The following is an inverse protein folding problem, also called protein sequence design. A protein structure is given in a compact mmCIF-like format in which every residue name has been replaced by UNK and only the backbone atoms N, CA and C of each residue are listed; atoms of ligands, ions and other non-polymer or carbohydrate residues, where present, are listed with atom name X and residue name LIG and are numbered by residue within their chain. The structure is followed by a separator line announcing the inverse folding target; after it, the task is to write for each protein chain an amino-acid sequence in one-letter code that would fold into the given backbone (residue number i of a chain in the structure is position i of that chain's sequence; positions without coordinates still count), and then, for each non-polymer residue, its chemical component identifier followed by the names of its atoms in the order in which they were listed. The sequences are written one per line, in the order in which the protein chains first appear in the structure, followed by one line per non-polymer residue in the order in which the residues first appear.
data_IF_419016544131
#
_entry.id   IF_419016544131
#
_cell.length_a   1.000
_cell.length_b   1.000
_cell.length_c   1.000
_cell.angle_alpha   90.00
_cell.angle_beta   90.00
_cell.angle_gamma   90.00
#
_symmetry.space_group_name_H-M   'P 1'
#
loop_
_entity.id
_entity.type
_entity.pdbx_description
1 polymer ?
#
# COMPACT_ATOMS: atom_id res chain seq x y z
N UNK A 1 40.13 3.25 2.00
CA UNK A 1 39.11 4.14 1.42
C UNK A 1 38.30 2.84 1.17
N UNK A 2 37.11 2.78 1.82
CA UNK A 2 36.25 1.35 1.27
C UNK A 2 34.73 2.37 0.72
N UNK A 3 34.35 2.05 -0.62
CA UNK A 3 33.44 2.95 -1.41
C UNK A 3 32.30 1.45 -1.31
N UNK A 4 31.64 1.37 -0.60
CA UNK A 4 30.28 0.72 -0.72
C UNK A 4 29.23 1.38 -1.68
N UNK A 5 29.60 0.71 -2.72
CA UNK A 5 28.25 1.16 -4.02
C UNK A 5 27.42 0.05 -3.43
N UNK A 6 26.08 0.61 -2.83
CA UNK A 6 24.94 -0.28 -2.27
C UNK A 6 24.28 -0.27 -3.61
N UNK A 7 24.18 -1.58 -4.11
CA UNK A 7 23.43 -2.15 -5.26
C UNK A 7 22.11 -1.26 -5.07
N UNK A 8 21.78 -0.58 -6.25
CA UNK A 8 20.22 0.03 -6.87
C UNK A 8 19.08 -0.51 -5.72
N UNK A 9 18.30 -0.45 -4.83
CA UNK A 9 17.12 -0.98 -4.46
C UNK A 9 16.34 -0.54 -5.43
N UNK A 10 15.79 -1.04 -6.69
CA UNK A 10 15.14 -1.34 -7.53
C UNK A 10 13.79 -1.12 -7.33
N UNK A 11 13.32 -1.08 -6.31
CA UNK A 11 11.85 -0.77 -5.45
C UNK A 11 11.25 0.66 -4.98
N UNK A 12 11.30 1.58 -5.50
CA UNK A 12 10.86 2.92 -4.80
C UNK A 12 9.60 2.28 -4.00
N UNK A 13 9.78 3.04 -2.76
CA UNK A 13 8.69 2.84 -1.56
C UNK A 13 7.67 3.35 -2.40
N UNK A 14 6.55 2.53 -2.45
CA UNK A 14 4.97 3.34 -2.65
C UNK A 14 4.66 4.34 -1.63
N UNK A 15 4.24 5.35 -1.79
CA UNK A 15 4.03 6.04 -0.59
C UNK A 15 2.26 5.79 -0.46
N UNK A 16 2.01 6.12 1.14
CA UNK A 16 0.62 5.96 0.95
C UNK A 16 -0.78 6.32 0.00
N UNK A 17 0.28 7.94 0.07
CA UNK A 17 -0.61 8.57 -0.58
C UNK A 17 -1.04 8.19 -2.28
N UNK A 18 0.10 7.67 -3.37
CA UNK A 18 0.23 6.78 -3.86
C UNK A 18 -1.23 5.93 -4.22
N UNK A 19 -0.83 5.05 -3.64
CA UNK A 19 -2.23 3.81 -3.09
C UNK A 19 -3.43 4.62 -2.76
N UNK A 20 -4.03 5.21 -2.55
CA UNK A 20 -5.17 6.21 -1.82
C UNK A 20 -5.19 6.29 -3.00
N UNK A 21 -4.21 7.48 -3.95
CA UNK A 21 -5.22 7.91 -5.19
C UNK A 21 -5.18 6.63 -6.55
N UNK A 22 -4.59 5.60 -6.40
CA UNK A 22 -4.99 4.35 -7.00
C UNK A 22 -6.11 3.71 -6.44
N UNK A 23 -6.39 3.77 -5.47
CA UNK A 23 -8.02 3.12 -4.83
C UNK A 23 -8.93 4.10 -5.22
N UNK A 24 -8.75 5.37 -5.37
CA UNK A 24 -10.09 6.42 -5.59
C UNK A 24 -9.89 6.31 -6.69
N UNK A 25 -8.86 6.13 -7.67
CA UNK A 25 -8.78 5.68 -9.75
C UNK A 25 -10.55 3.99 -9.43
N UNK A 26 -9.50 3.33 -9.01
CA UNK A 26 -10.64 2.19 -9.16
C UNK A 26 -11.86 2.34 -8.83
N UNK A 27 -11.99 3.24 -7.49
CA UNK A 27 -12.94 3.06 -7.12
C UNK A 27 -14.26 4.17 -8.02
N UNK A 28 -13.60 4.97 -8.58
CA UNK A 28 -13.76 5.65 -10.01
C UNK A 28 -14.29 4.89 -11.02
N UNK A 29 -13.87 3.52 -11.29
CA UNK A 29 -13.90 2.88 -12.41
C UNK A 29 -15.39 1.83 -12.14
N UNK A 30 -15.46 1.56 -10.58
CA UNK A 30 -16.83 0.38 -10.28
C UNK A 30 -18.21 1.35 -10.22
N UNK A 31 -17.97 2.83 -10.37
CA UNK A 31 -19.06 3.46 -11.01
C UNK A 31 -19.38 3.50 -12.47
N UNK A 32 -18.59 3.17 -13.29
CA UNK A 32 -19.75 3.20 -14.46
C UNK A 32 -19.76 2.17 -14.91
N UNK A 33 -21.30 2.31 -14.87
CA UNK A 33 -22.68 1.23 -15.30
C UNK A 33 -22.12 0.48 -16.87
N UNK A 34 -20.75 0.96 -17.90
CA UNK A 34 -21.04 -0.22 -18.48
C UNK A 34 -19.27 -0.94 -18.43
N UNK A 35 -19.32 -0.95 -17.07
CA UNK A 35 -18.06 -1.90 -16.50
C UNK A 35 -18.67 -3.19 -17.16
N UNK A 36 -17.21 -4.52 -17.66
CA UNK A 36 -17.60 -5.60 -17.80
C UNK A 36 -17.57 -6.41 -16.45
N UNK A 37 -18.37 -7.16 -16.10
CA UNK A 37 -18.75 -8.02 -15.27
C UNK A 37 -17.60 -8.99 -14.28
N UNK A 38 -16.54 -9.42 -15.29
CA UNK A 38 -15.41 -9.74 -15.08
C UNK A 38 -14.33 -8.54 -14.50
N UNK A 39 -14.52 -7.38 -15.05
CA UNK A 39 -13.44 -6.20 -14.83
C UNK A 39 -13.90 -5.48 -13.32
N UNK A 40 -15.65 -5.87 -13.15
CA UNK A 40 -15.70 -5.56 -11.95
C UNK A 40 -14.78 -6.60 -10.85
N UNK A 41 -15.12 -7.77 -11.00
CA UNK A 41 -14.47 -8.74 -10.12
C UNK A 41 -13.04 -8.27 -9.76
N UNK A 42 -12.00 -8.10 -10.95
CA UNK A 42 -10.91 -7.29 -10.96
C UNK A 42 -11.00 -6.33 -9.91
N UNK A 43 -11.22 -5.17 -10.60
CA UNK A 43 -11.56 -3.99 -9.48
C UNK A 43 -11.54 -4.02 -8.24
N UNK A 44 -12.62 -5.24 -7.70
CA UNK A 44 -12.93 -5.60 -6.23
C UNK A 44 -11.88 -6.10 -5.75
N UNK A 45 -11.14 -6.70 -6.44
CA UNK A 45 -10.21 -8.09 -5.82
C UNK A 45 -8.99 -7.28 -5.16
N UNK A 46 -8.91 -6.10 -6.47
CA UNK A 46 -7.56 -5.17 -6.51
C UNK A 46 -7.67 -3.98 -5.07
N UNK A 47 -8.81 -3.61 -5.02
CA UNK A 47 -9.11 -2.66 -3.86
C UNK A 47 -9.53 -3.79 -2.46
N UNK A 48 -9.28 -4.97 -2.44
CA UNK A 48 -9.67 -5.23 -1.35
C UNK A 48 -7.96 -5.64 -0.63
N UNK A 49 -7.22 -5.87 -1.88
CA UNK A 49 -5.41 -6.29 -1.35
C UNK A 49 -4.84 -5.06 -1.55
N UNK A 50 -5.48 -3.92 -1.37
CA UNK A 50 -5.08 -2.69 -1.26
C UNK A 50 -5.04 -2.01 0.09
N UNK A 51 -6.45 -1.97 0.52
CA UNK A 51 -6.98 -2.11 2.08
C UNK A 51 -6.27 -3.34 2.80
N UNK A 52 -6.30 -4.50 2.62
CA UNK A 52 -5.40 -5.03 3.51
C UNK A 52 -4.07 -4.81 3.55
N UNK A 53 -2.87 -4.21 2.49
CA UNK A 53 -2.07 -3.49 3.08
C UNK A 53 -1.95 -2.53 3.28
N UNK A 54 -2.71 -1.69 3.19
CA UNK A 54 -2.41 -0.93 4.00
C UNK A 54 -2.94 -0.92 5.42
N UNK A 55 -3.43 -1.57 5.84
CA UNK A 55 -3.89 -2.22 7.42
C UNK A 55 -2.62 -2.65 7.87
N UNK A 56 -2.16 -3.77 7.36
CA UNK A 56 -0.80 -4.43 7.73
C UNK A 56 0.46 -3.24 7.87
N UNK A 57 0.57 -2.20 7.10
CA UNK A 57 1.83 -1.37 7.39
C UNK A 57 0.70 -0.43 8.25
N UNK A 58 -0.01 0.22 8.29
CA UNK A 58 -0.48 1.14 10.05
C UNK A 58 -0.51 0.04 10.87
N UNK A 59 -0.29 -1.60 10.83
CA UNK A 59 -0.49 -2.16 12.27
C UNK A 59 1.15 -2.53 12.42
N UNK A 60 2.57 -2.89 11.42
CA UNK A 60 3.94 -2.36 11.56
C UNK A 60 3.74 -1.04 12.50
N UNK A 61 3.59 -0.05 12.14
CA UNK A 61 3.92 1.07 12.59
C UNK A 61 3.47 1.19 13.94
N UNK A 62 1.83 0.85 14.64
CA UNK A 62 2.04 0.94 15.50
C UNK A 62 2.29 -0.29 16.27
N UNK A 63 2.61 -1.63 15.86
CA UNK A 63 3.90 -2.43 16.76
C UNK A 63 5.55 -1.39 17.00
N UNK A 64 5.62 -0.74 16.04
CA UNK A 64 6.97 -0.18 16.32
C UNK A 64 7.04 1.54 17.33
N UNK A 65 5.79 1.71 17.16
CA UNK A 65 5.32 2.77 18.25
C UNK A 65 5.42 2.36 19.83
N UNK A 66 5.14 1.06 19.80
CA UNK A 66 4.73 0.42 21.18
C UNK A 66 6.19 0.12 21.54
N UNK A 67 6.65 -0.69 20.76
CA UNK A 67 8.45 -1.12 21.12
C UNK A 67 9.27 -0.05 21.46
N UNK A 68 8.88 1.11 21.08
CA UNK A 68 10.14 2.22 21.08
C UNK A 68 9.13 2.81 22.72
N UNK A 69 8.11 2.68 22.93
CA UNK A 69 7.44 3.24 24.50
C UNK A 69 8.30 2.20 25.61
N UNK A 70 8.10 0.94 24.98
CA UNK A 70 8.73 0.20 25.97
C UNK A 70 10.08 -0.26 25.92
N UNK A 71 11.33 0.36 25.25
CA UNK A 71 12.44 0.25 25.45
C UNK A 71 13.27 2.32 25.94
N UNK A 72 11.57 3.02 26.11
CA UNK A 72 12.53 4.07 26.93
C UNK A 72 11.96 3.99 28.10
N UNK A 73 11.31 3.26 28.75
CA UNK A 73 11.00 3.01 30.26
C UNK A 73 11.61 1.92 30.60
#
# INVERSE_FOLDING_TARGET
KQNKKGGLTLFKKVSIEEIEEIKGRLKTELNDKYLPFHRKEEVMSLLYHLDTWLEGRAYQERKHYREQLQSET
#
